data_IF_664386772313
#
_entry.id   IF_664386772313
#
_cell.length_a   1.000
_cell.length_b   1.000
_cell.length_c   1.000
_cell.angle_alpha   90.00
_cell.angle_beta   90.00
_cell.angle_gamma   90.00
#
_symmetry.space_group_name_H-M   'P 1'
#
loop_
_entity.id
_entity.type
_entity.pdbx_description
1 polymer ?
2 polymer ?
#
# COMPACT_ATOMS: atom_id res chain seq x y z
N UNK A 1 -6.20 -14.70 9.82
CA UNK A 1 -7.02 -14.59 8.59
C UNK A 1 -7.00 -13.12 8.12
N UNK A 2 -5.92 -12.73 7.44
CA UNK A 2 -5.55 -11.36 7.09
C UNK A 2 -6.28 -10.75 5.87
N UNK A 3 -7.36 -11.38 5.40
CA UNK A 3 -8.08 -11.08 4.15
C UNK A 3 -8.30 -9.60 3.81
N UNK A 4 -8.78 -8.72 4.72
CA UNK A 4 -9.10 -7.33 4.38
C UNK A 4 -7.87 -6.53 3.93
N UNK A 5 -6.74 -6.65 4.64
CA UNK A 5 -5.52 -5.97 4.24
C UNK A 5 -4.80 -6.72 3.10
N UNK A 6 -4.79 -8.06 3.14
CA UNK A 6 -4.10 -8.87 2.13
C UNK A 6 -4.71 -8.64 0.75
N UNK A 7 -6.03 -8.48 0.64
CA UNK A 7 -6.65 -8.16 -0.64
C UNK A 7 -6.42 -6.71 -1.08
N UNK A 8 -6.24 -5.77 -0.16
CA UNK A 8 -5.90 -4.38 -0.50
C UNK A 8 -4.45 -4.26 -1.01
N UNK A 9 -3.46 -4.88 -0.35
CA UNK A 9 -2.09 -4.96 -0.91
C UNK A 9 -2.05 -5.81 -2.19
N UNK A 10 -2.96 -6.78 -2.33
CA UNK A 10 -3.20 -7.55 -3.56
C UNK A 10 -3.76 -6.70 -4.71
N UNK A 11 -4.52 -5.64 -4.41
CA UNK A 11 -4.98 -4.67 -5.41
C UNK A 11 -3.77 -3.93 -6.03
N UNK A 12 -2.88 -3.40 -5.19
CA UNK A 12 -1.64 -2.74 -5.61
C UNK A 12 -0.74 -3.70 -6.44
N UNK A 13 -0.63 -4.98 -6.06
CA UNK A 13 0.11 -5.98 -6.87
C UNK A 13 -0.57 -6.20 -8.24
N UNK A 14 -1.89 -6.44 -8.25
CA UNK A 14 -2.65 -6.73 -9.47
C UNK A 14 -2.73 -5.54 -10.42
N UNK A 15 -2.63 -4.31 -9.90
CA UNK A 15 -2.46 -3.11 -10.73
C UNK A 15 -1.04 -3.09 -11.32
N UNK A 16 -0.01 -3.14 -10.49
CA UNK A 16 1.38 -2.96 -10.88
C UNK A 16 1.84 -3.99 -11.93
N UNK A 17 1.58 -5.28 -11.71
CA UNK A 17 2.18 -6.34 -12.53
C UNK A 17 1.61 -6.47 -13.96
N UNK A 18 0.45 -5.84 -14.26
CA UNK A 18 -0.05 -5.72 -15.65
C UNK A 18 0.98 -5.02 -16.57
N UNK A 19 1.59 -3.94 -16.07
CA UNK A 19 2.44 -3.03 -16.84
C UNK A 19 3.87 -3.56 -17.03
N UNK A 20 4.42 -4.27 -16.05
CA UNK A 20 5.68 -5.00 -16.24
C UNK A 20 5.48 -6.23 -17.13
N UNK A 21 4.35 -6.93 -16.97
CA UNK A 21 3.92 -8.08 -17.77
C UNK A 21 3.73 -7.79 -19.26
N UNK A 22 3.74 -6.51 -19.65
CA UNK A 22 3.78 -6.06 -21.05
C UNK A 22 5.13 -6.38 -21.73
N UNK A 23 6.22 -6.57 -20.96
CA UNK A 23 7.56 -6.94 -21.46
C UNK A 23 8.19 -8.16 -20.76
N UNK A 24 7.80 -8.52 -19.53
CA UNK A 24 8.35 -9.67 -18.82
C UNK A 24 7.87 -9.85 -17.37
N UNK A 25 8.47 -10.80 -16.66
CA UNK A 25 8.12 -11.19 -15.29
C UNK A 25 8.58 -10.21 -14.19
N UNK A 26 9.31 -9.15 -14.54
CA UNK A 26 10.00 -8.24 -13.62
C UNK A 26 9.08 -7.52 -12.61
N UNK A 27 9.68 -7.17 -11.47
CA UNK A 27 9.09 -6.45 -10.34
C UNK A 27 9.37 -4.91 -10.37
N UNK A 28 9.69 -4.38 -11.55
CA UNK A 28 10.03 -2.97 -11.83
C UNK A 28 9.17 -2.41 -12.95
N UNK A 29 9.05 -1.08 -13.01
CA UNK A 29 8.44 -0.34 -14.14
C UNK A 29 9.41 0.72 -14.65
N UNK A 30 9.63 0.75 -15.96
CA UNK A 30 10.49 1.76 -16.61
C UNK A 30 9.74 3.10 -16.71
N UNK A 31 10.42 4.24 -16.79
CA UNK A 31 9.77 5.56 -16.65
C UNK A 31 8.56 5.82 -17.55
N UNK A 32 8.60 5.35 -18.80
CA UNK A 32 7.46 5.44 -19.73
C UNK A 32 6.35 4.39 -19.47
N UNK A 33 6.70 3.22 -18.91
CA UNK A 33 5.76 2.18 -18.50
C UNK A 33 5.03 2.55 -17.21
N UNK A 34 5.73 3.24 -16.31
CA UNK A 34 5.19 3.89 -15.11
C UNK A 34 4.17 4.96 -15.55
N UNK A 35 4.51 5.80 -16.53
CA UNK A 35 3.57 6.79 -17.07
C UNK A 35 2.33 6.12 -17.73
N UNK A 36 2.51 4.99 -18.40
CA UNK A 36 1.42 4.14 -18.90
C UNK A 36 0.50 3.68 -17.75
N UNK A 37 1.05 3.14 -16.65
CA UNK A 37 0.27 2.82 -15.44
C UNK A 37 -0.53 4.05 -14.98
N UNK A 38 0.09 5.22 -14.83
CA UNK A 38 -0.65 6.41 -14.38
C UNK A 38 -1.80 6.76 -15.33
N UNK A 39 -1.57 6.85 -16.65
CA UNK A 39 -2.61 7.22 -17.61
C UNK A 39 -3.71 6.15 -17.76
N UNK A 40 -3.40 4.87 -17.63
CA UNK A 40 -4.36 3.76 -17.75
C UNK A 40 -5.11 3.45 -16.45
N UNK A 41 -4.53 3.73 -15.28
CA UNK A 41 -5.22 3.62 -13.98
C UNK A 41 -6.04 4.89 -13.68
N UNK A 42 -5.40 6.07 -13.75
CA UNK A 42 -5.99 7.38 -13.50
C UNK A 42 -6.31 8.04 -14.85
N UNK A 43 -7.43 7.63 -15.45
CA UNK A 43 -7.86 7.93 -16.84
C UNK A 43 -8.29 9.38 -17.05
N UNK A 44 -7.33 10.31 -16.96
CA UNK A 44 -7.48 11.76 -17.24
C UNK A 44 -7.55 12.10 -18.75
N UNK A 45 -8.18 11.22 -19.55
CA UNK A 45 -8.21 11.30 -21.02
C UNK A 45 -8.73 12.66 -21.52
N UNK A 46 -7.93 13.32 -22.35
CA UNK A 46 -8.19 14.64 -22.97
C UNK A 46 -8.03 15.83 -22.00
N UNK A 47 -7.76 15.61 -20.70
CA UNK A 47 -7.54 16.68 -19.73
C UNK A 47 -6.10 17.26 -19.82
N UNK A 48 -5.89 18.48 -19.31
CA UNK A 48 -4.59 19.20 -19.32
C UNK A 48 -3.58 18.67 -18.28
N UNK A 49 -3.98 17.78 -17.37
CA UNK A 49 -3.15 17.30 -16.25
C UNK A 49 -1.96 16.40 -16.65
N UNK A 50 -1.77 16.02 -17.92
CA UNK A 50 -0.58 15.23 -18.32
C UNK A 50 0.75 15.97 -18.04
N UNK A 51 0.72 17.31 -18.07
CA UNK A 51 1.83 18.16 -17.64
C UNK A 51 2.11 18.05 -16.12
N UNK A 52 1.11 17.70 -15.32
CA UNK A 52 1.28 17.34 -13.91
C UNK A 52 1.74 15.88 -13.79
N UNK A 53 1.29 14.98 -14.68
CA UNK A 53 1.74 13.57 -14.68
C UNK A 53 3.22 13.44 -15.04
N UNK A 54 3.76 14.22 -15.98
CA UNK A 54 5.22 14.18 -16.24
C UNK A 54 6.04 14.69 -15.06
N UNK A 55 5.48 15.58 -14.20
CA UNK A 55 6.12 15.93 -12.93
C UNK A 55 5.90 14.85 -11.84
N UNK A 56 4.74 14.21 -11.78
CA UNK A 56 4.46 13.06 -10.89
C UNK A 56 5.40 11.88 -11.22
N UNK A 57 5.65 11.64 -12.51
CA UNK A 57 6.64 10.70 -13.03
C UNK A 57 8.05 11.08 -12.58
N UNK A 58 8.45 12.35 -12.60
CA UNK A 58 9.73 12.82 -12.03
C UNK A 58 9.82 12.64 -10.50
N UNK A 59 8.72 12.76 -9.76
CA UNK A 59 8.65 12.45 -8.33
C UNK A 59 8.80 10.93 -8.05
N UNK A 60 8.23 10.08 -8.92
CA UNK A 60 8.36 8.62 -8.88
C UNK A 60 9.77 8.16 -9.30
N UNK A 61 10.31 8.70 -10.39
CA UNK A 61 11.66 8.43 -10.91
C UNK A 61 12.78 8.89 -9.97
N UNK A 62 12.48 9.76 -8.99
CA UNK A 62 13.43 10.20 -7.96
C UNK A 62 13.93 9.04 -7.07
N UNK A 63 13.19 7.93 -7.03
CA UNK A 63 13.62 6.67 -6.40
C UNK A 63 14.72 5.96 -7.23
N UNK A 64 14.54 5.92 -8.56
CA UNK A 64 15.47 5.42 -9.58
C UNK A 64 14.97 5.78 -11.00
N UNK A 65 15.82 6.42 -11.81
CA UNK A 65 15.43 7.00 -13.11
C UNK A 65 15.21 5.96 -14.22
N UNK A 66 16.00 4.88 -14.20
CA UNK A 66 15.98 3.83 -15.22
C UNK A 66 14.69 3.01 -15.15
N UNK A 67 14.35 2.53 -13.95
CA UNK A 67 13.10 1.81 -13.65
C UNK A 67 12.82 1.82 -12.14
N UNK A 68 11.57 2.10 -11.78
CA UNK A 68 11.08 2.23 -10.40
C UNK A 68 10.59 0.85 -9.92
N UNK A 69 11.14 0.37 -8.81
CA UNK A 69 10.78 -0.94 -8.25
C UNK A 69 9.45 -0.90 -7.47
N UNK A 70 8.75 -2.03 -7.43
CA UNK A 70 7.48 -2.24 -6.73
C UNK A 70 7.46 -1.72 -5.28
N UNK A 71 8.51 -1.95 -4.48
CA UNK A 71 8.53 -1.52 -3.09
C UNK A 71 8.54 0.02 -2.99
N UNK A 72 9.30 0.69 -3.85
CA UNK A 72 9.38 2.16 -3.91
C UNK A 72 8.11 2.77 -4.53
N UNK A 73 7.46 2.08 -5.46
CA UNK A 73 6.14 2.44 -5.96
C UNK A 73 5.10 2.40 -4.82
N UNK A 74 5.17 1.44 -3.91
CA UNK A 74 4.33 1.40 -2.69
C UNK A 74 4.74 2.49 -1.67
N UNK A 75 6.02 2.79 -1.47
CA UNK A 75 6.49 3.94 -0.67
C UNK A 75 5.90 5.26 -1.19
N UNK A 76 5.80 5.42 -2.51
CA UNK A 76 5.19 6.59 -3.13
C UNK A 76 3.67 6.63 -2.91
N UNK A 77 2.96 5.50 -3.05
CA UNK A 77 1.54 5.41 -2.69
C UNK A 77 1.30 5.69 -1.20
N UNK A 78 2.27 5.42 -0.32
CA UNK A 78 2.26 5.82 1.09
C UNK A 78 2.30 7.33 1.27
N UNK A 79 3.12 8.04 0.48
CA UNK A 79 3.08 9.51 0.45
C UNK A 79 1.75 10.02 -0.12
N UNK A 80 1.26 9.44 -1.22
CA UNK A 80 -0.01 9.80 -1.86
C UNK A 80 -1.21 9.69 -0.89
N UNK A 81 -1.23 8.63 -0.07
CA UNK A 81 -2.24 8.40 0.97
C UNK A 81 -2.10 9.37 2.15
N UNK A 82 -0.87 9.80 2.49
CA UNK A 82 -0.60 10.78 3.55
C UNK A 82 -0.97 12.21 3.14
N UNK A 83 -0.70 12.56 1.87
CA UNK A 83 -0.98 13.88 1.25
C UNK A 83 -2.47 14.08 0.93
N UNK A 84 -3.27 13.00 0.98
CA UNK A 84 -4.74 13.03 0.82
C UNK A 84 -5.48 13.94 1.84
N UNK A 85 -4.81 14.33 2.94
CA UNK A 85 -5.21 15.35 3.93
C UNK A 85 -6.37 14.92 4.84
N UNK A 86 -7.54 14.61 4.26
CA UNK A 86 -8.76 14.24 4.97
C UNK A 86 -8.71 12.79 5.49
N UNK A 87 -7.98 11.90 4.80
CA UNK A 87 -7.92 10.47 5.09
C UNK A 87 -7.41 10.19 6.52
N UNK A 88 -6.36 10.89 6.94
CA UNK A 88 -5.76 10.83 8.28
C UNK A 88 -6.44 11.78 9.30
N UNK A 89 -7.64 12.29 8.98
CA UNK A 89 -8.49 13.08 9.88
C UNK A 89 -9.89 12.46 10.09
N UNK A 90 -10.48 11.83 9.07
CA UNK A 90 -11.74 11.07 9.12
C UNK A 90 -12.86 11.66 8.25
N UNK B 1 -7.96 0.03 -11.78
CA UNK B 1 -8.46 1.38 -12.16
C UNK B 1 -8.44 2.30 -10.93
N UNK B 2 -8.67 3.60 -11.13
CA UNK B 2 -8.68 4.65 -10.10
C UNK B 2 -9.48 4.29 -8.83
N UNK B 3 -10.79 4.07 -8.93
CA UNK B 3 -11.66 3.76 -7.79
C UNK B 3 -11.27 2.46 -7.05
N UNK B 4 -10.94 1.34 -7.75
CA UNK B 4 -10.35 0.16 -7.14
C UNK B 4 -9.06 0.42 -6.35
N UNK B 5 -8.16 1.28 -6.82
CA UNK B 5 -6.94 1.62 -6.06
C UNK B 5 -7.26 2.56 -4.89
N UNK B 6 -8.10 3.57 -5.10
CA UNK B 6 -8.46 4.61 -4.14
C UNK B 6 -9.15 4.02 -2.88
N UNK B 7 -9.97 2.99 -3.04
CA UNK B 7 -10.52 2.23 -1.92
C UNK B 7 -9.50 1.30 -1.25
N UNK B 8 -8.53 0.74 -1.98
CA UNK B 8 -7.50 -0.12 -1.42
C UNK B 8 -6.49 0.68 -0.55
N UNK B 9 -6.05 1.86 -1.01
CA UNK B 9 -5.24 2.77 -0.17
C UNK B 9 -6.06 3.31 1.03
N UNK B 10 -7.39 3.37 0.89
CA UNK B 10 -8.34 3.65 1.97
C UNK B 10 -8.49 2.52 2.98
N UNK B 11 -8.24 1.27 2.59
CA UNK B 11 -8.19 0.13 3.51
C UNK B 11 -7.01 0.28 4.49
N UNK B 12 -5.83 0.59 3.97
CA UNK B 12 -4.61 0.78 4.78
C UNK B 12 -4.79 1.89 5.83
N UNK B 13 -5.41 3.02 5.47
CA UNK B 13 -5.70 4.10 6.44
C UNK B 13 -6.86 3.74 7.38
N UNK B 14 -7.88 3.03 6.87
CA UNK B 14 -9.02 2.53 7.65
C UNK B 14 -8.60 1.51 8.72
N UNK B 15 -7.52 0.77 8.47
CA UNK B 15 -6.85 -0.08 9.45
C UNK B 15 -5.95 0.74 10.38
N UNK B 16 -5.00 1.50 9.83
CA UNK B 16 -3.92 2.16 10.57
C UNK B 16 -4.39 3.23 11.56
N UNK B 17 -5.25 4.16 11.14
CA UNK B 17 -5.57 5.34 11.95
C UNK B 17 -6.41 5.06 13.22
N UNK B 18 -7.11 3.92 13.28
CA UNK B 18 -7.80 3.46 14.48
C UNK B 18 -6.83 3.17 15.64
N UNK B 19 -5.64 2.65 15.31
CA UNK B 19 -4.57 2.36 16.27
C UNK B 19 -3.70 3.58 16.58
N UNK B 20 -3.24 4.34 15.58
CA UNK B 20 -2.41 5.53 15.84
C UNK B 20 -3.17 6.61 16.63
N UNK B 21 -4.45 6.84 16.30
CA UNK B 21 -5.35 7.78 16.96
C UNK B 21 -6.08 7.22 18.19
N UNK B 22 -5.66 6.07 18.74
CA UNK B 22 -6.37 5.42 19.86
C UNK B 22 -6.32 6.21 21.18
N UNK B 23 -5.26 7.00 21.38
CA UNK B 23 -5.05 7.83 22.59
C UNK B 23 -4.65 9.29 22.28
N UNK B 24 -4.97 9.78 21.07
CA UNK B 24 -4.71 11.16 20.62
C UNK B 24 -5.03 11.40 19.15
N UNK B 25 -4.50 12.50 18.60
CA UNK B 25 -4.54 12.84 17.16
C UNK B 25 -3.39 12.21 16.34
N UNK B 26 -2.56 11.40 17.00
CA UNK B 26 -1.29 10.85 16.53
C UNK B 26 -1.38 10.01 15.24
N UNK B 27 -0.31 10.07 14.44
CA UNK B 27 -0.17 9.46 13.10
C UNK B 27 0.96 8.40 13.00
N UNK B 28 1.39 7.86 14.15
CA UNK B 28 2.42 6.82 14.32
C UNK B 28 1.85 5.64 15.12
N UNK B 29 2.43 4.45 14.95
CA UNK B 29 2.12 3.25 15.73
C UNK B 29 3.30 2.87 16.64
N UNK B 30 3.05 2.82 17.94
CA UNK B 30 4.00 2.25 18.91
C UNK B 30 3.91 0.71 18.88
N UNK B 31 4.80 0.04 19.61
CA UNK B 31 4.92 -1.42 19.61
C UNK B 31 3.61 -2.14 20.00
N UNK B 32 2.87 -1.58 20.96
CA UNK B 32 1.55 -2.09 21.35
C UNK B 32 0.48 -1.83 20.27
N UNK B 33 0.48 -0.67 19.62
CA UNK B 33 -0.46 -0.33 18.54
C UNK B 33 -0.37 -1.33 17.40
N UNK B 34 0.84 -1.60 16.89
CA UNK B 34 1.00 -2.45 15.70
C UNK B 34 0.59 -3.89 16.03
N UNK B 35 0.97 -4.39 17.20
CA UNK B 35 0.56 -5.74 17.62
C UNK B 35 -0.97 -5.86 17.78
N UNK B 36 -1.63 -4.87 18.41
CA UNK B 36 -3.09 -4.83 18.55
C UNK B 36 -3.80 -4.70 17.20
N UNK B 37 -3.24 -3.90 16.26
CA UNK B 37 -3.72 -3.77 14.90
C UNK B 37 -3.73 -5.13 14.19
N UNK B 38 -2.61 -5.85 14.21
CA UNK B 38 -2.53 -7.16 13.55
C UNK B 38 -3.47 -8.17 14.22
N UNK B 39 -3.40 -8.33 15.55
CA UNK B 39 -4.21 -9.32 16.24
C UNK B 39 -5.73 -9.03 16.17
N UNK B 40 -6.15 -7.77 16.02
CA UNK B 40 -7.57 -7.44 15.81
C UNK B 40 -8.01 -7.48 14.33
N UNK B 41 -7.28 -6.81 13.44
CA UNK B 41 -7.70 -6.57 12.03
C UNK B 41 -7.33 -7.74 11.10
N UNK B 42 -6.19 -8.40 11.33
CA UNK B 42 -5.69 -9.50 10.51
C UNK B 42 -5.77 -10.87 11.22
N UNK B 43 -5.94 -10.87 12.55
CA UNK B 43 -5.83 -12.02 13.47
C UNK B 43 -4.48 -12.69 13.26
N UNK B 44 -4.44 -13.97 12.91
CA UNK B 44 -3.22 -14.76 12.70
C UNK B 44 -3.53 -16.09 11.96
N UNK B 45 -2.49 -16.82 11.53
CA UNK B 45 -2.62 -18.19 11.00
C UNK B 45 -2.72 -19.20 12.15
N UNK B 46 -1.84 -19.08 13.13
CA UNK B 46 -1.88 -19.80 14.41
C UNK B 46 -1.29 -18.93 15.54
N UNK B 47 -1.90 -18.94 16.73
CA UNK B 47 -1.45 -18.13 17.88
C UNK B 47 -0.01 -18.47 18.35
N UNK B 48 0.52 -19.63 17.96
CA UNK B 48 1.93 -20.02 18.14
C UNK B 48 2.92 -19.11 17.38
N UNK B 49 2.46 -18.43 16.32
CA UNK B 49 3.28 -17.51 15.52
C UNK B 49 3.43 -16.11 16.16
N UNK B 50 2.77 -15.81 17.29
CA UNK B 50 2.79 -14.48 17.90
C UNK B 50 4.20 -14.00 18.29
N UNK B 51 5.11 -14.93 18.60
CA UNK B 51 6.52 -14.66 18.83
C UNK B 51 7.24 -14.15 17.55
N UNK B 52 6.80 -14.59 16.37
CA UNK B 52 7.24 -14.04 15.08
C UNK B 52 6.50 -12.74 14.74
N UNK B 53 5.26 -12.54 15.21
CA UNK B 53 4.56 -11.24 15.09
C UNK B 53 5.27 -10.14 15.88
N UNK B 54 5.72 -10.40 17.12
CA UNK B 54 6.54 -9.39 17.85
C UNK B 54 7.93 -9.17 17.22
N UNK B 55 8.47 -10.13 16.46
CA UNK B 55 9.70 -9.92 15.66
C UNK B 55 9.40 -9.09 14.39
N UNK B 56 8.26 -9.31 13.73
CA UNK B 56 7.76 -8.46 12.63
C UNK B 56 7.50 -7.03 13.12
N UNK B 57 6.97 -6.86 14.34
CA UNK B 57 6.77 -5.56 15.01
C UNK B 57 8.11 -4.85 15.27
N UNK B 58 9.12 -5.58 15.73
CA UNK B 58 10.50 -5.10 15.92
C UNK B 58 11.20 -4.74 14.59
N UNK B 59 10.93 -5.48 13.50
CA UNK B 59 11.38 -5.15 12.14
C UNK B 59 10.63 -3.96 11.51
N UNK B 60 9.40 -3.67 11.93
CA UNK B 60 8.65 -2.46 11.59
C UNK B 60 9.23 -1.24 12.32
N UNK B 61 9.46 -1.35 13.63
CA UNK B 61 10.09 -0.31 14.45
C UNK B 61 11.57 -0.08 14.10
N UNK B 62 12.21 -0.97 13.35
CA UNK B 62 13.60 -0.83 12.85
C UNK B 62 13.86 0.52 12.17
N UNK B 63 12.83 1.12 11.58
CA UNK B 63 12.89 2.42 10.89
C UNK B 63 13.14 3.62 11.82
N UNK B 64 12.70 3.56 13.09
CA UNK B 64 12.68 4.72 14.01
C UNK B 64 13.09 4.43 15.48
N UNK B 65 13.05 3.18 15.93
CA UNK B 65 13.57 2.68 17.21
C UNK B 65 12.81 3.23 18.45
N UNK B 66 11.49 3.43 18.32
CA UNK B 66 10.59 3.91 19.38
C UNK B 66 9.12 3.68 18.99
N UNK B 67 8.70 4.20 17.82
CA UNK B 67 7.39 3.99 17.20
C UNK B 67 7.46 4.23 15.69
N UNK B 68 6.75 3.45 14.87
CA UNK B 68 6.84 3.45 13.39
C UNK B 68 5.81 4.41 12.77
N UNK B 69 6.24 5.22 11.80
CA UNK B 69 5.40 6.22 11.12
C UNK B 69 4.70 5.66 9.86
N UNK B 70 3.64 6.34 9.42
CA UNK B 70 2.72 5.87 8.39
C UNK B 70 3.37 5.45 7.05
N UNK B 71 4.27 6.27 6.48
CA UNK B 71 4.90 5.92 5.20
C UNK B 71 5.83 4.71 5.34
N UNK B 72 6.52 4.57 6.47
CA UNK B 72 7.41 3.46 6.79
C UNK B 72 6.63 2.16 7.02
N UNK B 73 5.46 2.24 7.67
CA UNK B 73 4.50 1.14 7.77
C UNK B 73 4.02 0.66 6.39
N UNK B 74 3.71 1.59 5.47
CA UNK B 74 3.33 1.24 4.09
C UNK B 74 4.51 0.69 3.28
N UNK B 75 5.72 1.22 3.47
CA UNK B 75 6.97 0.70 2.85
C UNK B 75 7.23 -0.74 3.28
N UNK B 76 7.01 -1.07 4.57
CA UNK B 76 7.08 -2.43 5.09
C UNK B 76 5.97 -3.33 4.52
N UNK B 77 4.74 -2.82 4.33
CA UNK B 77 3.68 -3.55 3.61
C UNK B 77 4.07 -3.81 2.14
N UNK B 78 4.93 -2.98 1.55
CA UNK B 78 5.54 -3.22 0.23
C UNK B 78 6.52 -4.40 0.24
N UNK B 79 7.28 -4.58 1.32
CA UNK B 79 8.11 -5.77 1.53
C UNK B 79 7.26 -7.02 1.84
N UNK B 80 6.18 -6.88 2.62
CA UNK B 80 5.22 -7.95 2.89
C UNK B 80 4.51 -8.41 1.61
N UNK B 81 4.13 -7.46 0.75
CA UNK B 81 3.59 -7.72 -0.58
C UNK B 81 4.61 -8.40 -1.51
N UNK B 82 5.91 -8.06 -1.40
CA UNK B 82 7.01 -8.73 -2.12
C UNK B 82 7.23 -10.18 -1.66
N UNK B 83 6.91 -10.54 -0.41
CA UNK B 83 6.90 -11.95 0.06
C UNK B 83 5.90 -12.82 -0.73
N UNK B 84 4.78 -12.26 -1.20
CA UNK B 84 3.85 -12.91 -2.15
C UNK B 84 4.39 -12.84 -3.59
N UNK B 85 5.66 -13.25 -3.77
CA UNK B 85 6.45 -13.08 -4.98
C UNK B 85 5.84 -13.65 -6.29
N UNK B 86 5.00 -14.70 -6.21
CA UNK B 86 4.33 -15.29 -7.37
C UNK B 86 3.40 -14.28 -8.08
N UNK B 87 2.68 -13.46 -7.32
CA UNK B 87 1.81 -12.39 -7.84
C UNK B 87 2.61 -11.24 -8.51
N UNK B 88 3.90 -11.13 -8.19
CA UNK B 88 4.89 -10.20 -8.77
C UNK B 88 5.84 -10.91 -9.76
N UNK B 89 5.46 -12.09 -10.24
CA UNK B 89 6.16 -12.86 -11.28
C UNK B 89 5.21 -13.25 -12.44
N UNK B 90 3.95 -13.58 -12.11
CA UNK B 90 2.85 -13.83 -13.07
C UNK B 90 3.05 -15.08 -13.92
N UNK C 5 21.46 -15.69 5.82
CA UNK C 5 20.53 -15.01 4.88
C UNK C 5 20.19 -13.60 5.36
N UNK C 6 19.28 -12.90 4.67
CA UNK C 6 18.83 -11.53 5.00
C UNK C 6 18.06 -11.45 6.33
N UNK C 7 17.46 -12.55 6.81
CA UNK C 7 16.74 -12.65 8.08
C UNK C 7 15.33 -12.08 8.06
N UNK C 8 15.16 -10.85 7.52
CA UNK C 8 13.91 -10.10 7.41
C UNK C 8 12.82 -10.94 6.72
N UNK C 9 13.03 -11.26 5.43
CA UNK C 9 12.06 -11.98 4.61
C UNK C 9 11.64 -13.32 5.21
N UNK C 10 12.50 -13.99 5.98
CA UNK C 10 12.17 -15.24 6.68
C UNK C 10 11.17 -15.06 7.85
N UNK C 11 10.94 -13.84 8.35
CA UNK C 11 9.94 -13.56 9.41
C UNK C 11 8.61 -13.19 8.75
N UNK C 12 8.69 -12.40 7.67
CA UNK C 12 7.58 -12.00 6.81
C UNK C 12 6.97 -13.21 6.08
N UNK C 13 7.79 -14.20 5.68
CA UNK C 13 7.33 -15.47 5.07
C UNK C 13 6.37 -16.27 5.97
N UNK C 14 6.39 -16.05 7.29
CA UNK C 14 5.43 -16.69 8.22
C UNK C 14 3.99 -16.15 8.08
N UNK C 15 3.82 -14.92 7.56
CA UNK C 15 2.52 -14.26 7.36
C UNK C 15 1.85 -14.78 6.08
N UNK C 16 2.63 -15.23 5.09
CA UNK C 16 2.15 -15.94 3.90
C UNK C 16 1.30 -17.18 4.26
N UNK C 17 1.71 -17.88 5.31
CA UNK C 17 1.10 -19.10 5.85
C UNK C 17 -0.24 -18.88 6.57
N UNK C 18 -0.72 -17.63 6.63
CA UNK C 18 -2.02 -17.24 7.21
C UNK C 18 -3.23 -17.94 6.53
N UNK C 19 -3.12 -18.26 5.23
CA UNK C 19 -4.08 -19.11 4.51
C UNK C 19 -5.27 -18.38 3.86
N UNK C 20 -5.12 -17.10 3.51
CA UNK C 20 -6.17 -16.30 2.87
C UNK C 20 -6.61 -16.82 1.48
N UNK C 21 -7.84 -16.49 1.10
CA UNK C 21 -8.54 -16.84 -0.13
C UNK C 21 -9.01 -15.63 -0.96
N UNK C 22 -9.07 -14.41 -0.39
CA UNK C 22 -9.56 -13.21 -1.09
C UNK C 22 -8.49 -12.45 -1.88
N UNK C 23 -7.25 -12.43 -1.41
CA UNK C 23 -6.12 -11.76 -2.04
C UNK C 23 -5.87 -12.29 -3.46
N UNK C 24 -5.85 -13.61 -3.60
CA UNK C 24 -5.74 -14.29 -4.89
C UNK C 24 -6.97 -14.11 -5.80
N UNK C 25 -8.14 -13.72 -5.28
CA UNK C 25 -9.31 -13.31 -6.09
C UNK C 25 -9.19 -11.85 -6.55
N UNK C 26 -8.71 -10.97 -5.68
CA UNK C 26 -8.61 -9.52 -5.91
C UNK C 26 -7.51 -9.17 -6.90
N UNK C 27 -6.38 -9.88 -6.87
CA UNK C 27 -5.34 -9.78 -7.92
C UNK C 27 -5.94 -10.11 -9.29
N UNK C 28 -6.69 -11.20 -9.40
CA UNK C 28 -7.36 -11.59 -10.65
C UNK C 28 -8.34 -10.51 -11.12
N UNK C 29 -9.17 -9.93 -10.24
CA UNK C 29 -10.04 -8.80 -10.57
C UNK C 29 -9.25 -7.59 -11.11
N UNK C 30 -8.15 -7.21 -10.45
CA UNK C 30 -7.28 -6.11 -10.86
C UNK C 30 -6.53 -6.35 -12.18
N UNK C 31 -6.35 -7.62 -12.58
CA UNK C 31 -5.86 -7.98 -13.93
C UNK C 31 -7.01 -7.98 -14.96
N UNK C 32 -8.16 -8.54 -14.62
CA UNK C 32 -9.30 -8.82 -15.53
C UNK C 32 -9.99 -7.55 -16.05
N UNK C 33 -9.92 -6.46 -15.29
CA UNK C 33 -10.37 -5.13 -15.73
C UNK C 33 -9.67 -4.60 -17.00
N UNK C 34 -8.47 -5.12 -17.33
CA UNK C 34 -7.65 -4.68 -18.46
C UNK C 34 -7.54 -5.73 -19.59
N UNK C 35 -8.43 -6.74 -19.60
CA UNK C 35 -8.49 -7.82 -20.62
C UNK C 35 -8.70 -7.32 -22.06
N UNK D 5 13.57 22.06 -0.80
CA UNK D 5 12.97 20.75 -1.16
C UNK D 5 12.04 20.87 -2.37
N UNK D 6 11.76 19.76 -3.06
CA UNK D 6 10.80 19.71 -4.18
C UNK D 6 9.35 19.90 -3.69
N UNK D 7 8.50 20.46 -4.56
CA UNK D 7 7.08 20.73 -4.28
C UNK D 7 6.18 19.50 -4.39
N UNK D 8 6.58 18.39 -3.77
CA UNK D 8 5.95 17.06 -3.85
C UNK D 8 4.43 17.14 -3.61
N UNK D 9 4.02 17.49 -2.38
CA UNK D 9 2.63 17.57 -1.97
C UNK D 9 1.76 18.48 -2.84
N UNK D 10 2.35 19.48 -3.51
CA UNK D 10 1.63 20.36 -4.45
C UNK D 10 1.34 19.69 -5.81
N UNK D 11 2.05 18.61 -6.18
CA UNK D 11 1.82 17.85 -7.43
C UNK D 11 0.94 16.64 -7.12
N UNK D 12 1.15 16.03 -5.94
CA UNK D 12 0.35 14.93 -5.41
C UNK D 12 -1.07 15.38 -5.03
N UNK D 13 -1.26 16.65 -4.63
CA UNK D 13 -2.57 17.28 -4.45
C UNK D 13 -3.43 17.21 -5.73
N UNK D 14 -2.81 17.31 -6.92
CA UNK D 14 -3.52 17.20 -8.21
C UNK D 14 -4.10 15.79 -8.45
N UNK D 15 -3.64 14.78 -7.71
CA UNK D 15 -4.17 13.40 -7.73
C UNK D 15 -5.20 13.17 -6.62
N UNK D 16 -5.00 13.70 -5.42
CA UNK D 16 -6.00 13.74 -4.34
C UNK D 16 -7.32 14.34 -4.86
N UNK D 17 -7.20 15.46 -5.56
CA UNK D 17 -8.33 16.20 -6.13
C UNK D 17 -8.87 15.63 -7.45
N UNK D 18 -8.27 14.53 -7.94
CA UNK D 18 -8.74 13.74 -9.10
C UNK D 18 -9.35 12.38 -8.69
N UNK D 19 -8.99 11.83 -7.52
CA UNK D 19 -9.50 10.57 -6.99
C UNK D 19 -11.02 10.56 -6.74
N UNK D 20 -11.61 9.37 -6.80
CA UNK D 20 -13.08 9.19 -6.81
C UNK D 20 -13.75 9.26 -5.41
N UNK D 21 -12.95 9.48 -4.36
CA UNK D 21 -13.33 9.73 -2.95
C UNK D 21 -13.72 8.45 -2.17
N UNK D 22 -13.54 7.25 -2.74
CA UNK D 22 -13.76 5.99 -2.05
C UNK D 22 -12.78 5.76 -0.89
N UNK D 23 -11.61 6.43 -0.92
CA UNK D 23 -10.64 6.51 0.18
C UNK D 23 -11.38 6.80 1.49
N UNK D 24 -12.01 7.97 1.59
CA UNK D 24 -12.71 8.39 2.82
C UNK D 24 -13.95 7.52 3.13
N UNK D 25 -14.59 6.91 2.12
CA UNK D 25 -15.74 6.02 2.34
C UNK D 25 -15.28 4.71 3.01
N UNK D 26 -14.20 4.10 2.50
CA UNK D 26 -13.62 2.84 3.00
C UNK D 26 -13.02 3.02 4.40
N UNK D 27 -12.38 4.16 4.65
CA UNK D 27 -11.91 4.54 5.99
C UNK D 27 -13.07 4.54 6.99
N UNK D 28 -14.16 5.26 6.69
CA UNK D 28 -15.33 5.32 7.58
C UNK D 28 -16.02 3.94 7.75
N UNK D 29 -16.05 3.08 6.73
CA UNK D 29 -16.50 1.69 6.86
C UNK D 29 -15.61 0.91 7.86
N UNK D 30 -14.30 0.88 7.62
CA UNK D 30 -13.31 0.22 8.47
C UNK D 30 -13.31 0.70 9.93
N UNK D 31 -13.68 1.97 10.17
CA UNK D 31 -13.83 2.58 11.51
C UNK D 31 -15.11 2.16 12.24
N UNK D 32 -16.12 1.62 11.53
CA UNK D 32 -17.40 1.19 12.09
C UNK D 32 -17.56 -0.33 12.20
N UNK D 33 -17.04 -1.07 11.21
CA UNK D 33 -17.29 -2.51 11.06
C UNK D 33 -16.52 -3.42 12.03
N UNK D 34 -15.49 -2.93 12.73
CA UNK D 34 -14.65 -3.72 13.65
C UNK D 34 -15.27 -3.94 15.05
N UNK D 35 -16.48 -3.42 15.31
CA UNK D 35 -17.24 -3.56 16.56
C UNK D 35 -18.59 -4.27 16.34
#
# INVERSE_FOLDING_TARGET
MASPLDQAIGLLIGIFHKYSGKEGDKHTLSKKELKELIQKELTIGSKLQDAEIVKLMDDLDRNKDQEVNFQEYITFLGALAMIYNEALKG
MASPLDQAIGLLIGIFHKYSGKEGDKHTLSKKELKELIQKELTIGSKLQDAEIVKLMDDLDRNKDQEVNFQEYITFLGALAMIYNEALKG
GPGSSEGLMNVLKKIYEDGDDDMKRTINKAWVESR
GPGSSEGLMNVLKKIYEDGDDDMKRTINKAWVESR
#
